data_IF_065868610853
#
_entry.id   IF_065868610853
#
_cell.length_a   1.000
_cell.length_b   1.000
_cell.length_c   1.000
_cell.angle_alpha   90.00
_cell.angle_beta   90.00
_cell.angle_gamma   90.00
#
_symmetry.space_group_name_H-M   'P 1'
#
loop_
_entity.id
_entity.type
_entity.pdbx_description
1 polymer ?
#
# COMPACT_ATOMS: atom_id res chain seq x y z
N UNK A 1 3.77 56.11 22.82
CA UNK A 1 3.47 55.32 21.85
C UNK A 1 4.17 53.95 22.08
N UNK A 2 5.37 53.74 23.25
CA UNK A 2 5.97 52.41 22.75
C UNK A 2 5.61 51.61 23.51
N UNK A 3 4.17 52.03 24.43
CA UNK A 3 3.51 50.41 25.51
C UNK A 3 2.91 49.69 24.60
N UNK A 4 1.86 50.38 23.74
CA UNK A 4 0.96 49.95 22.95
C UNK A 4 1.19 48.64 21.71
N UNK A 5 2.60 48.51 21.15
CA UNK A 5 3.83 48.41 20.11
C UNK A 5 3.85 46.62 20.96
N UNK A 6 3.99 46.95 22.39
CA UNK A 6 4.75 45.64 22.59
C UNK A 6 3.44 44.50 23.48
N UNK A 7 2.42 45.43 23.19
CA UNK A 7 0.92 44.66 23.68
C UNK A 7 0.91 43.33 22.37
N UNK A 8 0.42 44.39 21.19
CA UNK A 8 0.30 43.60 19.80
C UNK A 8 1.38 42.60 19.45
N UNK A 9 3.01 42.91 19.85
CA UNK A 9 3.49 42.12 19.00
C UNK A 9 3.07 40.68 20.01
N UNK A 10 3.09 40.53 21.64
CA UNK A 10 2.42 39.44 22.60
C UNK A 10 1.38 38.55 21.84
N UNK A 11 0.49 39.42 21.88
CA UNK A 11 -0.63 38.95 21.14
C UNK A 11 -0.51 38.13 19.60
N UNK A 12 -0.16 38.33 19.02
CA UNK A 12 0.10 37.88 17.88
C UNK A 12 0.97 36.50 17.52
N UNK A 13 2.31 36.61 18.76
CA UNK A 13 2.63 34.85 19.04
C UNK A 13 1.91 34.68 19.47
N UNK A 14 0.93 34.64 20.59
CA UNK A 14 0.13 33.80 21.28
C UNK A 14 -1.12 33.28 20.44
N UNK A 15 -1.51 34.17 19.17
CA UNK A 15 -2.32 33.23 18.40
C UNK A 15 -1.45 32.47 17.34
N UNK A 16 -0.24 32.45 16.65
CA UNK A 16 0.48 31.50 16.47
C UNK A 16 0.73 29.97 16.70
N UNK A 17 0.94 30.24 18.29
CA UNK A 17 0.76 28.91 19.04
C UNK A 17 -0.60 28.14 19.76
N UNK A 18 -1.25 28.90 18.68
CA UNK A 18 -2.89 28.44 19.13
C UNK A 18 -3.36 27.83 17.76
N UNK A 19 -2.80 28.16 16.65
CA UNK A 19 -3.03 27.15 15.05
C UNK A 19 -2.44 25.93 15.40
N UNK A 20 -1.33 25.82 15.88
CA UNK A 20 -0.83 24.23 16.44
C UNK A 20 -1.21 23.11 16.86
N UNK A 21 -2.82 23.49 17.95
CA UNK A 21 -3.36 22.61 18.37
C UNK A 21 -4.80 22.55 17.88
N UNK A 22 -5.57 22.61 16.60
CA UNK A 22 -6.25 21.89 15.99
C UNK A 22 -5.86 20.95 14.88
N UNK A 23 -6.36 19.82 15.09
CA UNK A 23 -5.90 18.90 14.44
C UNK A 23 -7.52 18.40 13.82
N UNK A 24 -6.76 18.97 12.15
CA UNK A 24 -8.54 18.78 11.38
C UNK A 24 -9.18 17.63 11.31
N UNK A 25 -9.17 17.17 12.51
CA UNK A 25 -10.13 15.24 11.78
C UNK A 25 -11.58 15.08 12.79
N UNK A 26 -11.76 15.96 13.05
CA UNK A 26 -13.63 16.22 13.37
C UNK A 26 -14.18 17.02 13.25
N UNK A 27 -14.89 15.96 11.95
CA UNK A 27 -16.26 16.04 11.16
C UNK A 27 -16.97 15.27 12.45
N UNK A 28 -18.31 16.46 12.62
CA UNK A 28 -19.45 15.98 13.63
C UNK A 28 -20.21 15.04 13.26
N UNK A 29 -20.11 14.77 11.96
CA UNK A 29 -21.01 14.02 11.42
C UNK A 29 -20.95 12.63 11.29
N UNK A 30 -19.31 12.20 11.47
CA UNK A 30 -19.12 10.24 11.85
C UNK A 30 -19.68 9.69 12.72
N UNK A 31 -21.11 9.20 12.75
CA UNK A 31 -21.98 8.47 12.99
C UNK A 31 -21.31 7.23 13.25
N UNK A 32 -20.43 6.64 13.23
CA UNK A 32 -19.70 5.37 13.05
C UNK A 32 -20.88 4.24 14.18
N UNK A 33 -21.66 3.26 13.56
CA UNK A 33 -22.39 2.16 14.05
C UNK A 33 -21.90 0.96 13.43
N UNK A 34 -21.13 0.24 14.01
CA UNK A 34 -19.98 -0.73 13.95
C UNK A 34 -19.54 -1.22 15.14
N UNK A 35 -19.83 -2.19 15.76
CA UNK A 35 -19.29 -2.73 17.27
C UNK A 35 -17.56 -4.06 16.65
N UNK A 36 -16.53 -2.82 16.87
CA UNK A 36 -15.23 -4.03 17.03
C UNK A 36 -14.36 -3.19 17.37
N UNK A 37 -13.56 -3.75 18.75
CA UNK A 37 -12.93 -3.23 19.76
C UNK A 37 -11.92 -3.00 19.15
N UNK A 38 -11.01 -2.07 18.90
CA UNK A 38 -9.34 -1.66 18.48
C UNK A 38 -9.06 -0.84 18.11
N UNK A 39 -8.76 0.60 18.16
CA UNK A 39 -8.02 1.60 17.99
C UNK A 39 -7.23 1.60 16.87
N UNK A 40 -7.70 3.06 16.27
CA UNK A 40 -6.66 4.02 15.63
C UNK A 40 -5.60 2.89 14.92
N UNK A 41 -5.81 3.68 13.22
CA UNK A 41 -5.01 3.55 12.46
C UNK A 41 -5.14 3.84 10.69
N UNK A 42 -5.00 5.31 10.41
CA UNK A 42 -5.98 5.49 9.36
C UNK A 42 -5.55 4.97 7.94
N UNK A 43 -5.90 3.63 8.09
CA UNK A 43 -6.22 3.28 6.61
C UNK A 43 -7.62 3.48 6.29
N UNK A 44 -7.74 3.29 5.09
CA UNK A 44 -9.46 3.48 4.54
C UNK A 44 -9.31 1.62 4.08
N UNK A 45 -10.27 1.03 5.29
CA UNK A 45 -10.30 -0.17 4.81
C UNK A 45 -11.40 -0.21 4.04
N UNK A 46 -11.81 -1.11 3.33
CA UNK A 46 -12.87 -1.08 2.29
C UNK A 46 -13.31 -2.78 2.26
N UNK A 47 -14.38 -2.75 3.32
CA UNK A 47 -14.86 -3.90 3.44
C UNK A 47 -15.62 -4.72 1.78
N UNK A 48 -15.34 -5.65 1.29
CA UNK A 48 -15.41 -6.16 0.23
C UNK A 48 -16.53 -7.24 0.52
N UNK A 49 -17.78 -7.92 -0.03
CA UNK A 49 -18.34 -8.95 0.08
C UNK A 49 -17.83 -9.95 -1.01
N UNK A 50 -17.09 -10.47 -1.35
CA UNK A 50 -16.97 -10.90 -2.88
C UNK A 50 -15.44 -11.53 -3.10
N UNK A 51 -15.11 -12.73 -3.31
CA UNK A 51 -13.93 -14.16 -2.83
C UNK A 51 -14.13 -14.75 -1.81
N UNK A 52 -13.32 -15.60 -2.07
CA UNK A 52 -13.69 -17.07 -0.72
C UNK A 52 -13.93 -16.28 0.77
N UNK A 53 -14.65 -15.69 1.10
CA UNK A 53 -14.76 -15.19 2.12
C UNK A 53 -15.09 -13.65 2.40
N UNK A 54 -15.94 -13.10 2.81
CA UNK A 54 -15.98 -11.23 3.13
C UNK A 54 -14.22 -11.29 4.00
N UNK A 55 -13.74 -10.14 2.70
CA UNK A 55 -12.40 -9.40 3.62
C UNK A 55 -12.59 -8.11 3.68
N UNK A 56 -11.86 -7.49 4.77
CA UNK A 56 -11.51 -6.19 4.73
C UNK A 56 -9.95 -6.00 4.37
N UNK A 57 -10.28 -5.15 2.94
CA UNK A 57 -9.30 -4.90 2.40
C UNK A 57 -8.75 -3.26 3.14
N UNK A 58 -7.26 -3.50 3.67
CA UNK A 58 -6.44 -2.26 3.89
C UNK A 58 -5.29 -1.97 2.80
N UNK A 59 -5.58 -1.34 1.59
CA UNK A 59 -4.30 -0.82 1.10
C UNK A 59 -3.25 0.28 1.81
N UNK A 60 -3.90 1.33 2.23
CA UNK A 60 -2.87 2.04 2.94
C UNK A 60 -1.91 1.73 4.30
N UNK A 61 -0.45 1.51 4.48
CA UNK A 61 0.41 1.41 5.71
C UNK A 61 -0.16 2.41 6.99
N UNK A 62 -0.48 1.96 8.22
CA UNK A 62 -0.63 2.63 9.22
C UNK A 62 0.38 3.63 9.49
N UNK A 63 0.85 4.61 9.87
CA UNK A 63 2.02 5.58 10.25
C UNK A 63 1.89 5.43 11.60
N UNK A 64 1.52 4.40 12.63
CA UNK A 64 2.45 4.01 13.73
C UNK A 64 3.38 2.95 13.43
N UNK A 65 2.93 1.83 12.21
CA UNK A 65 3.99 0.66 11.98
C UNK A 65 5.23 1.44 11.05
N UNK A 66 4.79 2.65 10.33
CA UNK A 66 5.76 3.07 9.78
C UNK A 66 6.98 3.38 10.52
N UNK A 67 6.78 3.91 11.48
CA UNK A 67 7.35 4.58 12.50
C UNK A 67 8.86 3.57 13.07
N UNK A 68 8.26 2.16 12.66
CA UNK A 68 8.96 1.05 13.49
C UNK A 68 9.85 0.56 12.62
N UNK A 69 11.00 0.35 13.11
CA UNK A 69 12.13 -0.32 13.07
C UNK A 69 11.82 -1.54 11.53
N UNK A 70 12.17 -1.03 10.68
CA UNK A 70 12.40 -2.93 9.28
C UNK A 70 12.25 -3.80 9.82
N UNK A 71 13.70 -4.37 11.31
CA UNK A 71 13.56 -5.31 11.80
C UNK A 71 12.67 -5.49 13.08
N UNK A 72 11.84 -4.96 13.24
CA UNK A 72 10.89 -5.09 13.79
C UNK A 72 9.95 -6.01 12.89
N UNK A 73 9.62 -7.51 14.43
CA UNK A 73 8.99 -8.35 14.06
C UNK A 73 7.23 -7.85 13.55
N UNK A 74 7.06 -6.69 14.45
CA UNK A 74 5.40 -6.27 14.55
C UNK A 74 5.26 -5.65 12.81
N UNK A 75 6.25 -4.90 12.42
CA UNK A 75 5.64 -4.28 11.05
C UNK A 75 6.26 -5.07 10.19
N UNK A 76 7.11 -6.39 10.50
CA UNK A 76 7.47 -7.33 9.28
C UNK A 76 5.54 -8.29 9.00
N UNK A 77 5.09 -8.59 10.22
CA UNK A 77 3.94 -9.58 10.67
C UNK A 77 2.60 -8.47 9.98
N UNK A 78 2.69 -7.03 10.24
CA UNK A 78 1.34 -6.20 9.53
C UNK A 78 1.69 -6.38 8.04
N UNK A 79 2.84 -5.80 7.30
CA UNK A 79 2.93 -5.80 6.09
C UNK A 79 2.80 -7.59 5.83
N UNK A 80 2.81 -8.16 6.29
CA UNK A 80 3.19 -9.75 5.36
C UNK A 80 1.70 -10.40 5.60
N UNK A 81 0.57 -10.21 6.80
CA UNK A 81 -0.54 -10.60 6.95
C UNK A 81 -1.35 -9.69 6.16
N UNK A 82 -1.32 -8.69 6.30
CA UNK A 82 -2.20 -7.73 5.50
C UNK A 82 -2.28 -8.00 4.05
N UNK A 83 -0.97 -8.27 2.98
CA UNK A 83 -1.06 -8.51 2.15
C UNK A 83 -1.54 -9.71 1.64
N UNK A 84 -1.32 -10.87 2.69
CA UNK A 84 -1.90 -12.10 2.06
C UNK A 84 -2.95 -12.31 2.24
N UNK A 85 -3.86 -11.17 3.53
CA UNK A 85 -5.47 -11.11 3.01
C UNK A 85 -5.87 -10.66 1.69
N UNK A 86 -5.27 -9.59 1.41
CA UNK A 86 -5.58 -8.99 0.13
C UNK A 86 -5.18 -9.44 -1.21
N UNK A 87 -4.19 -10.22 -1.16
CA UNK A 87 -3.72 -10.72 -2.37
C UNK A 87 -3.55 -12.08 -2.31
N UNK A 88 -3.84 -13.06 -1.87
CA UNK A 88 -4.32 -14.48 -1.99
C UNK A 88 -5.57 -15.07 -2.40
N UNK A 89 -5.61 -16.23 -3.18
CA UNK A 89 -6.75 -16.65 -3.78
C UNK A 89 -7.89 -15.64 -4.49
N UNK A 90 -7.19 -14.45 -5.32
CA UNK A 90 -7.82 -13.52 -6.34
C UNK A 90 -7.58 -13.71 -7.52
N UNK A 91 -8.67 -13.29 -8.17
CA UNK A 91 -8.97 -13.40 -9.63
C UNK A 91 -8.59 -11.89 -9.63
N UNK A 92 -8.10 -11.30 -10.87
CA UNK A 92 -7.59 -10.28 -11.48
C UNK A 92 -8.00 -9.93 -12.70
N UNK A 93 -8.64 -9.49 -13.22
CA UNK A 93 -8.50 -8.64 -14.94
C UNK A 93 -7.56 -8.00 -15.22
N UNK A 94 -6.79 -8.80 -16.43
CA UNK A 94 -5.76 -8.60 -16.85
C UNK A 94 -5.95 -7.26 -16.98
N UNK A 95 -4.85 -5.85 -16.81
CA UNK A 95 -4.83 -4.93 -18.14
C UNK A 95 -4.38 -4.81 -19.27
N UNK A 96 -5.21 -3.98 -20.28
CA UNK A 96 -5.03 -3.86 -21.66
C UNK A 96 -5.65 -5.39 -22.60
N UNK A 97 -5.85 -6.30 -21.54
CA UNK A 97 -5.92 -7.76 -22.31
C UNK A 97 -7.41 -8.22 -22.20
N UNK A 98 -7.63 -8.34 -23.59
CA UNK A 98 -9.41 -9.58 -23.52
C UNK A 98 -10.27 -10.40 -22.55
N UNK A 99 -8.91 -11.49 -22.98
CA UNK A 99 -8.99 -12.85 -22.75
C UNK A 99 -8.13 -13.40 -21.62
N UNK A 100 -6.84 -13.02 -20.87
CA UNK A 100 -6.31 -13.35 -20.33
C UNK A 100 -7.05 -12.79 -18.82
N UNK A 101 -6.79 -13.69 -17.97
CA UNK A 101 -7.20 -13.81 -16.66
C UNK A 101 -6.29 -14.31 -15.66
N UNK A 102 -5.74 -13.24 -14.43
CA UNK A 102 -4.87 -13.73 -13.57
C UNK A 102 -5.22 -13.94 -12.51
N UNK A 103 -4.23 -14.57 -11.65
CA UNK A 103 -5.31 -15.30 -10.52
C UNK A 103 -3.99 -15.42 -8.85
N UNK A 104 -4.35 -15.67 -8.33
CA UNK A 104 -2.94 -16.41 -6.83
C UNK A 104 -3.74 -16.66 -5.99
N UNK A 105 -3.09 -17.70 -5.42
CA UNK A 105 -2.97 -18.93 -5.09
C UNK A 105 -2.95 -18.76 -3.19
N UNK A 106 -2.97 -19.03 -2.50
CA UNK A 106 -2.93 -19.36 -0.72
C UNK A 106 -1.36 -19.05 -0.67
N UNK A 107 -0.59 -19.12 -1.41
CA UNK A 107 0.86 -18.57 -0.83
C UNK A 107 1.35 -17.34 -1.61
N UNK A 108 0.47 -16.53 -2.42
CA UNK A 108 -0.10 -15.40 -2.96
C UNK A 108 0.71 -15.52 -4.47
N UNK A 109 1.00 -16.78 -4.66
CA UNK A 109 2.21 -16.98 -6.09
C UNK A 109 1.40 -16.47 -6.96
N UNK A 110 1.63 -15.76 -7.72
CA UNK A 110 0.71 -14.77 -9.04
C UNK A 110 0.77 -15.82 -10.37
N UNK A 111 -0.09 -16.43 -10.90
CA UNK A 111 -0.11 -16.97 -12.41
C UNK A 111 -1.30 -15.99 -13.76
N UNK A 112 -0.77 -16.70 -14.83
CA UNK A 112 -1.37 -16.44 -15.91
C UNK A 112 -2.50 -17.28 -15.79
N UNK A 113 -3.55 -17.58 -16.76
CA UNK A 113 -4.23 -18.62 -16.86
C UNK A 113 -4.95 -19.69 -15.89
N UNK A 114 -4.33 -19.35 -14.48
CA UNK A 114 -4.12 -20.61 -13.78
C UNK A 114 -3.42 -21.57 -13.93
N UNK A 115 -2.21 -21.36 -14.88
CA UNK A 115 -0.92 -22.57 -15.00
C UNK A 115 0.43 -22.22 -15.22
N UNK A 116 0.72 -20.56 -15.71
CA UNK A 116 1.98 -19.72 -16.33
C UNK A 116 2.39 -19.11 -14.84
N UNK A 117 3.37 -19.26 -13.85
CA UNK A 117 3.68 -18.70 -13.00
C UNK A 117 4.63 -17.39 -13.31
N UNK A 118 3.65 -16.17 -12.87
CA UNK A 118 4.72 -14.83 -13.16
C UNK A 118 5.14 -14.46 -12.54
N UNK A 119 4.87 -14.90 -10.81
CA UNK A 119 5.85 -14.61 -9.49
C UNK A 119 5.64 -15.28 -8.80
N UNK A 120 6.73 -15.37 -8.33
CA UNK A 120 6.82 -15.90 -6.40
C UNK A 120 6.99 -14.79 -5.55
N UNK A 121 5.88 -15.16 -4.47
CA UNK A 121 5.99 -14.27 -3.27
C UNK A 121 7.50 -14.21 -2.75
N UNK A 122 8.01 -12.98 -2.28
CA UNK A 122 9.43 -13.09 -1.42
C UNK A 122 9.20 -12.09 0.29
N UNK A 123 8.42 -11.38 0.17
CA UNK A 123 8.03 -10.51 1.17
C UNK A 123 7.44 -9.38 0.90
N UNK A 124 6.62 -9.02 1.93
CA UNK A 124 5.81 -7.62 2.23
C UNK A 124 6.40 -6.52 2.76
N UNK A 125 5.85 -5.58 1.74
CA UNK A 125 6.71 -3.97 3.06
C UNK A 125 5.33 -3.09 2.53
N UNK A 126 6.37 -1.85 3.12
CA UNK A 126 5.61 -0.55 2.79
C UNK A 126 6.22 0.03 0.69
N UNK A 127 5.04 0.70 0.70
CA UNK A 127 5.51 1.33 -0.94
C UNK A 127 5.20 2.36 -0.76
N UNK A 128 6.45 3.38 -0.96
CA UNK A 128 5.64 4.61 -1.08
C UNK A 128 5.27 5.24 -2.34
N UNK A 129 4.02 5.76 -2.73
CA UNK A 129 3.80 6.04 -4.28
C UNK A 129 3.08 7.39 -3.90
N UNK A 130 3.43 8.25 -4.73
CA UNK A 130 3.11 9.72 -4.83
C UNK A 130 3.01 10.26 -3.42
N UNK A 131 3.96 10.15 -2.48
CA UNK A 131 3.63 10.92 -1.28
C UNK A 131 3.01 9.67 -0.19
N UNK A 132 2.52 9.03 -0.45
CA UNK A 132 1.53 7.98 -0.14
C UNK A 132 2.28 6.46 0.48
N UNK A 133 1.88 6.14 1.59
CA UNK A 133 2.68 4.88 1.98
C UNK A 133 1.65 3.81 1.53
N UNK A 134 1.25 3.16 0.79
CA UNK A 134 0.61 1.38 0.71
C UNK A 134 1.30 -0.02 0.93
N UNK A 135 0.22 -0.64 0.83
CA UNK A 135 1.03 -2.02 1.73
C UNK A 135 1.18 -2.74 -0.10
N UNK A 136 2.26 -3.47 0.33
CA UNK A 136 2.59 -3.92 -1.36
C UNK A 136 3.74 -5.30 -0.58
N UNK A 137 4.29 -5.87 -1.84
CA UNK A 137 5.08 -7.34 -1.54
C UNK A 137 5.78 -6.92 -3.03
N UNK A 138 7.34 -7.84 -2.56
CA UNK A 138 8.21 -8.17 -3.62
C UNK A 138 8.26 -9.82 -3.94
N UNK A 139 8.11 -9.77 -5.47
CA UNK A 139 7.92 -10.85 -6.34
C UNK A 139 9.41 -11.21 -7.17
N UNK A 140 9.25 -12.45 -6.97
CA UNK A 140 10.19 -12.54 -8.16
C UNK A 140 9.82 -13.74 -9.45
N UNK A 141 9.97 -13.12 -10.17
CA UNK A 141 9.70 -13.87 -11.96
C UNK A 141 10.73 -15.34 -11.64
N UNK A 142 9.85 -16.15 -12.05
CA UNK A 142 10.41 -17.90 -12.31
C UNK A 142 11.39 -17.83 -13.46
N UNK A 143 12.04 -19.08 -13.60
CA UNK A 143 12.68 -19.29 -14.30
C UNK A 143 13.79 -18.43 -15.20
N UNK A 144 14.55 -17.52 -14.70
CA UNK A 144 15.14 -16.75 -15.41
C UNK A 144 16.35 -17.15 -14.92
N UNK A 145 17.10 -16.49 -16.06
CA UNK A 145 19.08 -17.03 -15.65
C UNK A 145 19.45 -16.20 -14.42
N UNK A 146 20.37 -16.67 -13.67
CA UNK A 146 20.92 -15.94 -12.59
C UNK A 146 21.75 -14.31 -13.11
N UNK A 147 21.99 -14.06 -13.90
CA UNK A 147 22.23 -13.22 -14.60
C UNK A 147 21.63 -11.67 -15.41
N UNK A 148 19.83 -12.21 -14.99
CA UNK A 148 19.01 -11.69 -15.64
C UNK A 148 17.40 -11.76 -14.58
N UNK A 149 17.51 -12.22 -13.17
CA UNK A 149 16.64 -11.81 -12.56
C UNK A 149 15.37 -10.78 -12.32
N UNK A 150 14.83 -11.29 -13.24
CA UNK A 150 13.17 -9.93 -12.99
C UNK A 150 12.94 -9.77 -11.44
N UNK A 151 13.05 -8.51 -10.70
CA UNK A 151 12.01 -8.71 -9.37
C UNK A 151 10.85 -7.56 -9.99
N UNK A 152 10.07 -7.75 -9.41
CA UNK A 152 8.72 -6.90 -9.29
C UNK A 152 8.19 -6.64 -8.12
N UNK A 153 8.01 -5.03 -8.18
CA UNK A 153 7.30 -4.56 -6.99
C UNK A 153 5.81 -4.45 -7.39
N UNK A 154 5.07 -4.87 -6.43
CA UNK A 154 3.63 -4.66 -6.24
C UNK A 154 2.70 -4.09 -5.23
N UNK A 155 2.08 -3.06 -5.89
CA UNK A 155 0.78 -2.59 -5.02
C UNK A 155 -0.33 -2.48 -5.33
N UNK A 156 -1.58 -2.41 -4.63
CA UNK A 156 -2.81 -2.29 -5.00
C UNK A 156 -3.30 -0.87 -4.52
N UNK A 157 -3.56 0.39 -5.90
CA UNK A 157 -3.99 1.48 -5.70
C UNK A 157 -5.48 1.54 -5.21
N UNK A 158 -6.13 2.56 -4.66
CA UNK A 158 -7.03 2.96 -3.94
C UNK A 158 -8.08 2.59 -4.85
N UNK A 159 -8.20 2.62 -5.90
CA UNK A 159 -9.13 1.86 -7.03
C UNK A 159 -9.20 0.54 -7.35
N UNK A 160 -8.29 -0.42 -6.70
CA UNK A 160 -8.11 -1.78 -6.95
C UNK A 160 -7.01 -2.00 -7.75
N UNK A 161 -6.25 -1.05 -8.70
CA UNK A 161 -5.41 -1.27 -9.77
C UNK A 161 -4.22 -1.95 -9.16
N UNK A 162 -3.61 -3.32 -9.61
CA UNK A 162 -2.44 -3.23 -9.08
C UNK A 162 -1.40 -3.02 -10.32
N UNK A 163 -0.73 -2.32 -9.92
CA UNK A 163 0.52 -1.26 -10.23
C UNK A 163 1.65 -2.17 -9.57
N UNK A 164 2.45 -2.27 -10.99
CA UNK A 164 3.63 -3.26 -10.89
C UNK A 164 4.79 -2.09 -11.09
N UNK A 165 6.12 -2.58 -10.04
CA UNK A 165 7.63 -1.57 -10.72
C UNK A 165 7.91 -3.04 -11.03
N UNK A 166 8.79 -2.73 -12.06
CA UNK A 166 10.05 -3.64 -12.66
C UNK A 166 11.71 -3.44 -12.66
N UNK A 167 12.09 -4.59 -12.07
CA UNK A 167 13.59 -4.40 -12.10
C UNK A 167 14.49 -5.87 -11.97
N UNK A 168 15.21 -5.15 -13.19
CA UNK A 168 16.08 -6.38 -13.64
C UNK A 168 17.83 -6.45 -12.48
N UNK A 169 17.79 -7.62 -11.77
CA UNK A 169 18.96 -7.39 -10.83
C UNK A 169 19.51 -8.46 -10.43
N UNK A 170 20.86 -9.10 -10.57
CA UNK A 170 20.96 -10.09 -9.77
C UNK A 170 20.82 -10.66 -8.55
N UNK A 171 20.77 -9.36 -7.47
CA UNK A 171 20.68 -9.56 -6.26
C UNK A 171 19.19 -8.76 -6.09
N UNK A 172 18.74 -8.89 -4.94
CA UNK A 172 17.38 -8.38 -4.43
C UNK A 172 17.32 -6.61 -4.56
N UNK A 173 16.63 -6.05 -5.04
CA UNK A 173 16.49 -4.84 -5.15
C UNK A 173 16.33 -4.07 -3.98
N UNK A 174 16.87 -2.96 -3.57
CA UNK A 174 17.03 -1.83 -2.43
C UNK A 174 16.10 -0.98 -2.59
N UNK A 175 15.73 -0.48 -1.15
CA UNK A 175 14.55 0.15 -1.11
C UNK A 175 14.63 1.60 -1.74
N UNK A 176 15.56 2.59 -1.87
CA UNK A 176 16.33 3.15 -3.17
C UNK A 176 15.99 2.59 -4.04
N UNK A 177 16.20 1.89 -4.86
CA UNK A 177 16.22 1.29 -6.49
C UNK A 177 15.12 1.44 -6.71
N UNK A 178 13.98 1.23 -5.70
CA UNK A 178 11.98 1.41 -6.10
C UNK A 178 12.20 2.81 -5.82
N UNK A 179 12.85 3.48 -4.78
CA UNK A 179 12.62 5.26 -4.85
C UNK A 179 12.61 5.54 -6.09
N UNK A 180 13.31 4.96 -7.01
CA UNK A 180 14.18 5.78 -8.37
C UNK A 180 12.97 5.48 -9.27
N UNK A 181 12.43 4.28 -9.07
CA UNK A 181 11.51 3.82 -10.13
C UNK A 181 9.84 4.73 -9.44
N UNK A 182 9.62 4.42 -8.42
CA UNK A 182 8.08 5.25 -8.48
C UNK A 182 8.33 6.99 -8.70
N UNK A 183 9.55 7.44 -8.26
CA UNK A 183 9.91 9.14 -8.53
C UNK A 183 9.90 9.64 -10.16
N UNK A 184 10.07 8.65 -10.84
CA UNK A 184 10.39 9.10 -12.21
C UNK A 184 9.39 7.98 -12.97
N UNK A 185 8.12 7.44 -12.52
CA UNK A 185 7.24 6.76 -12.91
C UNK A 185 7.87 5.32 -14.10
N UNK A 186 9.24 5.91 -14.59
CA UNK A 186 9.45 4.99 -15.63
C UNK A 186 9.67 3.63 -14.93
N UNK A 187 8.97 2.61 -15.72
CA UNK A 187 8.53 0.98 -15.52
C UNK A 187 7.65 0.56 -14.34
N UNK A 188 6.89 1.49 -14.05
CA UNK A 188 5.22 1.09 -13.25
C UNK A 188 4.09 1.08 -14.79
N UNK A 189 4.01 0.14 -14.21
CA UNK A 189 2.79 -0.76 -15.15
C UNK A 189 1.16 -0.82 -14.67
N UNK A 190 0.33 -0.77 -15.22
CA UNK A 190 -0.79 -1.16 -14.92
C UNK A 190 -0.98 -2.79 -14.92
N UNK A 191 -1.51 -3.95 -14.26
CA UNK A 191 -1.13 -5.09 -14.51
C UNK A 191 -2.33 -5.68 -14.09
N UNK A 192 -3.24 -5.37 -13.97
CA UNK A 192 -4.70 -6.08 -13.47
C UNK A 192 -5.28 -5.03 -12.61
N UNK A 193 -6.92 -5.58 -12.38
CA UNK A 193 -7.38 -5.55 -11.54
C UNK A 193 -8.01 -6.11 -10.55
N UNK A 194 -8.39 -6.46 -9.50
CA UNK A 194 -9.21 -6.81 -8.17
C UNK A 194 -10.75 -7.22 -8.95
N UNK A 195 -10.91 -8.15 -9.38
CA UNK A 195 -12.45 -8.27 -9.70
C UNK A 195 -13.31 -8.13 -8.77
N UNK A 196 -14.18 -7.06 -8.33
CA UNK A 196 -15.08 -7.46 -7.63
C UNK A 196 -15.18 -6.38 -6.55
N UNK A 197 -14.40 -5.37 -6.73
CA UNK A 197 -14.04 -3.70 -5.22
C UNK A 197 -15.36 -3.31 -5.10
N UNK A 198 -16.31 -4.00 -5.51
CA UNK A 198 -17.40 -2.81 -4.80
C UNK A 198 -17.48 -1.68 -5.06
N UNK A 199 -16.88 -0.83 -6.26
CA UNK A 199 -16.51 0.33 -6.77
C UNK A 199 -18.03 0.79 -7.47
#
# INVERSE_FOLDING_TARGET
MQKQIKILLTLLMSLALAVSCADPTTDPNNKNTGTGNGTTGNGTEIEISTGVGNRNYRFLADKKILDLSWQDQRKKDYFHSNWMNIFTNQTLKAAGETVSTRTTDKEATYFENNSAVLGKFVYATNIEFKGTNYIGALYKKPNQAQSLQQWMLFHIYTNGNLITALIQSKDVPTEEDWKKIYSNENGLYHNGTIENLGL
#
